data_IF_987082345433
#
_entry.id   IF_987082345433
#
_cell.length_a   1.000
_cell.length_b   1.000
_cell.length_c   1.000
_cell.angle_alpha   90.00
_cell.angle_beta   90.00
_cell.angle_gamma   90.00
#
_symmetry.space_group_name_H-M   'P 1'
#
loop_
_entity.id
_entity.type
_entity.pdbx_description
1 polymer ?
#
# COMPACT_ATOMS: atom_id res chain seq x y z
N UNK A 1 -8.90 54.82 -1.64
CA UNK A 1 -8.04 54.01 -2.50
C UNK A 1 -8.02 52.76 -1.25
N UNK A 2 -8.87 51.69 -2.07
CA UNK A 2 -9.20 50.62 -1.55
C UNK A 2 -8.36 49.59 -1.64
N UNK A 3 -7.88 49.00 -0.16
CA UNK A 3 -7.16 48.21 0.40
C UNK A 3 -7.24 46.45 -0.28
N UNK A 4 -6.96 45.90 -1.51
CA UNK A 4 -7.77 44.48 -1.66
C UNK A 4 -6.71 43.44 -0.72
N UNK A 5 -7.31 43.06 0.30
CA UNK A 5 -7.07 41.86 0.93
C UNK A 5 -6.88 40.65 -0.04
N UNK A 6 -5.80 40.30 -0.39
CA UNK A 6 -5.55 38.96 -1.19
C UNK A 6 -5.41 38.09 0.12
N UNK A 7 -6.58 37.27 0.48
CA UNK A 7 -6.95 36.25 1.15
C UNK A 7 -5.99 35.02 0.61
N UNK A 8 -4.59 34.79 1.05
CA UNK A 8 -4.05 33.39 0.51
C UNK A 8 -4.91 32.13 1.35
N UNK A 9 -5.39 31.73 -0.02
CA UNK A 9 -6.07 30.33 0.18
C UNK A 9 -4.77 29.84 0.49
N UNK A 10 -4.06 29.46 1.64
CA UNK A 10 -3.34 28.48 1.94
C UNK A 10 -4.08 27.34 1.58
N UNK A 11 -3.46 26.59 0.84
CA UNK A 11 -3.83 25.41 0.60
C UNK A 11 -3.41 24.69 1.08
N UNK A 12 -4.83 23.74 2.11
CA UNK A 12 -4.71 23.03 3.19
C UNK A 12 -4.01 22.14 2.62
N UNK A 13 -2.23 21.74 2.08
CA UNK A 13 -2.04 20.86 2.12
C UNK A 13 -2.04 19.57 3.23
N UNK A 14 -2.57 18.19 2.47
CA UNK A 14 -2.82 17.14 3.24
C UNK A 14 -1.24 16.77 3.59
N UNK A 15 -1.11 15.93 4.85
CA UNK A 15 0.20 16.04 5.22
C UNK A 15 0.59 15.00 4.30
N UNK A 16 1.78 14.70 3.66
CA UNK A 16 2.63 13.31 2.67
C UNK A 16 1.96 12.05 2.59
N UNK A 17 1.67 11.40 1.67
CA UNK A 17 0.82 10.16 1.96
C UNK A 17 1.46 9.01 2.91
N UNK A 18 1.49 8.18 4.00
CA UNK A 18 1.94 7.22 4.24
C UNK A 18 1.66 5.90 2.92
N UNK A 19 2.53 5.23 2.70
CA UNK A 19 2.71 4.38 1.93
C UNK A 19 2.70 3.04 2.58
N UNK A 20 1.93 1.62 1.95
CA UNK A 20 2.74 0.36 1.83
C UNK A 20 2.36 -0.12 0.84
N UNK A 21 3.43 -1.40 0.65
CA UNK A 21 3.89 -1.71 -0.46
C UNK A 21 3.92 -3.06 -0.14
N UNK A 22 3.09 -3.99 -0.64
CA UNK A 22 2.91 -5.15 -0.15
C UNK A 22 3.79 -6.33 -1.35
N UNK A 23 4.33 -6.92 -1.56
CA UNK A 23 5.13 -7.90 -3.03
C UNK A 23 4.76 -8.73 -2.72
N UNK A 24 3.84 -9.70 -3.64
CA UNK A 24 3.46 -11.15 -3.23
C UNK A 24 4.54 -11.87 -3.50
N UNK A 25 4.55 -13.55 -4.25
CA UNK A 25 4.82 -14.28 -4.08
C UNK A 25 5.21 -13.97 -5.43
N UNK A 26 7.18 -13.62 -6.13
CA UNK A 26 6.90 -14.16 -7.42
C UNK A 26 7.24 -15.40 -8.65
N UNK A 27 7.01 -17.08 -7.57
CA UNK A 27 7.03 -17.46 -8.06
C UNK A 27 8.26 -18.23 -8.78
N UNK A 28 8.93 -17.15 -9.37
CA UNK A 28 9.83 -17.86 -10.27
C UNK A 28 10.98 -16.98 -10.00
N UNK A 29 12.14 -17.10 -10.73
CA UNK A 29 13.55 -16.18 -10.38
C UNK A 29 13.48 -14.96 -11.27
N UNK A 30 12.19 -14.76 -12.86
CA UNK A 30 12.65 -13.65 -13.33
C UNK A 30 10.98 -13.26 -13.13
N UNK A 31 10.34 -13.30 -12.56
CA UNK A 31 9.24 -12.25 -11.60
C UNK A 31 10.06 -11.88 -10.58
N UNK A 32 11.07 -12.37 -10.17
CA UNK A 32 11.75 -12.17 -8.67
C UNK A 32 12.59 -10.65 -9.03
N UNK A 33 13.38 -11.00 -10.28
CA UNK A 33 14.15 -9.79 -10.77
C UNK A 33 13.19 -8.61 -11.55
N UNK A 34 11.87 -8.92 -11.73
CA UNK A 34 10.84 -8.19 -12.05
C UNK A 34 10.75 -7.27 -11.26
N UNK A 35 10.02 -8.03 -10.14
CA UNK A 35 9.15 -7.78 -8.94
C UNK A 35 10.38 -6.80 -8.02
N UNK A 36 11.49 -6.78 -8.02
CA UNK A 36 13.16 -6.15 -7.65
C UNK A 36 13.32 -4.63 -8.01
N UNK A 37 13.01 -4.58 -9.72
CA UNK A 37 13.51 -3.54 -10.28
C UNK A 37 12.21 -2.45 -9.88
N UNK A 38 11.01 -2.92 -9.89
CA UNK A 38 10.05 -2.20 -9.94
C UNK A 38 9.52 -1.81 -8.33
N UNK A 39 10.13 -2.41 -7.55
CA UNK A 39 9.94 -1.83 -6.53
C UNK A 39 11.16 -0.94 -5.86
N UNK A 40 12.13 -1.27 -6.37
CA UNK A 40 13.56 -0.01 -5.97
C UNK A 40 13.14 1.25 -7.34
N UNK A 41 12.16 0.89 -8.40
CA UNK A 41 11.61 2.10 -9.18
C UNK A 41 10.71 3.04 -8.21
N UNK A 42 9.59 1.94 -7.47
CA UNK A 42 8.65 2.99 -6.70
C UNK A 42 9.17 3.53 -5.25
N UNK A 43 10.36 3.09 -5.14
CA UNK A 43 10.91 3.39 -3.76
C UNK A 43 11.51 4.71 -4.22
N UNK A 44 12.06 4.79 -5.68
CA UNK A 44 12.83 6.01 -6.13
C UNK A 44 11.83 7.55 -6.21
N UNK A 45 10.53 6.60 -7.06
CA UNK A 45 9.74 7.87 -7.61
C UNK A 45 8.72 7.99 -6.20
N UNK A 46 8.67 7.90 -4.82
CA UNK A 46 7.88 8.46 -3.81
C UNK A 46 8.65 8.98 -3.32
N UNK A 47 9.87 8.79 -2.80
CA UNK A 47 10.94 9.41 -1.86
C UNK A 47 11.54 10.71 -2.39
N UNK A 48 11.93 10.65 -3.99
CA UNK A 48 12.55 11.65 -4.53
C UNK A 48 11.41 12.58 -5.29
N UNK A 49 10.34 12.28 -5.83
CA UNK A 49 9.79 13.02 -7.14
C UNK A 49 8.60 12.93 -6.01
N UNK A 50 7.39 12.18 -5.04
CA UNK A 50 6.74 12.89 -4.55
C UNK A 50 6.78 13.12 -3.03
N UNK A 51 8.29 13.42 -2.61
CA UNK A 51 8.75 13.75 -1.32
C UNK A 51 8.44 13.12 -0.17
N UNK A 52 7.75 11.48 -0.09
CA UNK A 52 7.35 10.78 0.93
C UNK A 52 8.79 10.28 1.47
N UNK A 53 8.18 10.67 2.80
CA UNK A 53 9.75 10.82 3.53
C UNK A 53 9.91 9.14 4.29
N UNK A 54 11.21 8.82 4.05
CA UNK A 54 11.15 7.17 4.04
C UNK A 54 10.93 6.76 5.12
N UNK A 55 10.76 7.07 6.54
CA UNK A 55 9.79 6.69 7.72
C UNK A 55 7.92 6.60 7.16
N UNK A 56 7.66 7.51 6.15
CA UNK A 56 6.31 7.01 5.79
C UNK A 56 6.41 5.86 4.45
N UNK A 57 7.15 5.43 4.09
CA UNK A 57 6.87 4.51 2.81
C UNK A 57 7.55 2.87 3.40
N UNK A 58 6.47 1.96 3.61
CA UNK A 58 7.11 0.43 4.21
C UNK A 58 7.12 -0.26 2.47
N UNK A 59 7.96 -1.17 2.71
CA UNK A 59 7.95 -2.23 1.70
C UNK A 59 8.07 -3.58 1.66
N UNK A 60 6.97 -4.24 1.99
CA UNK A 60 7.31 -6.02 2.29
C UNK A 60 7.69 -7.10 1.09
N UNK A 61 9.02 -7.34 1.20
CA UNK A 61 9.50 -8.31 -0.08
C UNK A 61 9.91 -9.54 0.35
N UNK A 62 11.09 -8.53 0.73
CA UNK A 62 12.26 -10.17 1.36
C UNK A 62 12.90 -9.18 2.56
N UNK A 63 13.85 -9.88 3.02
CA UNK A 63 14.35 -9.55 4.19
C UNK A 63 15.02 -8.00 4.52
N UNK A 64 15.06 -7.64 5.92
CA UNK A 64 15.58 -5.97 6.04
C UNK A 64 17.01 -6.15 5.55
N UNK A 65 17.66 -6.84 5.70
CA UNK A 65 19.26 -6.80 5.13
C UNK A 65 19.14 -6.01 4.07
N UNK A 66 18.03 -6.38 2.75
CA UNK A 66 18.23 -6.79 1.47
C UNK A 66 17.15 -5.39 1.05
N UNK A 67 17.55 -4.47 2.64
CA UNK A 67 16.96 -2.92 2.32
C UNK A 67 15.19 -3.06 2.28
N UNK A 68 14.22 -3.90 2.86
CA UNK A 68 13.09 -4.26 2.88
C UNK A 68 12.56 -4.25 4.44
N UNK A 69 11.36 -4.16 4.43
CA UNK A 69 10.79 -3.82 5.82
C UNK A 69 10.26 -4.97 6.45
N UNK A 70 10.37 -5.95 5.72
CA UNK A 70 10.51 -7.63 5.96
C UNK A 70 9.69 -8.33 4.48
N UNK A 71 9.61 -9.43 4.55
CA UNK A 71 8.98 -10.41 3.80
C UNK A 71 7.67 -10.61 4.27
N UNK A 72 7.05 -10.74 2.93
CA UNK A 72 5.21 -10.16 3.04
C UNK A 72 4.31 -11.19 3.20
N UNK A 73 4.75 -11.83 4.47
CA UNK A 73 3.73 -12.90 4.85
C UNK A 73 2.28 -12.56 5.27
N UNK A 74 1.31 -13.48 5.41
CA UNK A 74 0.23 -13.61 5.48
C UNK A 74 0.04 -12.89 7.40
N UNK A 75 0.75 -12.83 8.05
CA UNK A 75 0.42 -12.39 9.56
C UNK A 75 1.66 -10.67 9.09
N UNK A 76 2.09 -10.74 8.37
CA UNK A 76 3.26 -9.29 8.11
C UNK A 76 1.68 -8.61 7.57
N UNK A 77 1.37 -8.65 6.50
CA UNK A 77 0.36 -8.27 5.93
C UNK A 77 -0.54 -7.52 6.56
N UNK A 78 -1.20 -8.84 7.23
CA UNK A 78 -2.53 -8.73 8.14
C UNK A 78 -2.10 -7.82 9.25
N UNK A 79 -0.94 -7.56 9.52
CA UNK A 79 -0.47 -6.33 10.90
C UNK A 79 -0.24 -4.91 10.15
N UNK A 80 0.57 -4.93 9.14
CA UNK A 80 0.96 -3.85 8.70
C UNK A 80 -0.68 -3.08 7.85
N UNK A 81 -1.64 -4.14 7.44
CA UNK A 81 -2.63 -3.14 7.09
C UNK A 81 -3.54 -2.81 8.34
N UNK A 82 -3.57 -3.12 9.60
CA UNK A 82 -3.84 -2.76 10.98
C UNK A 82 -3.31 -1.36 11.05
N UNK A 83 -2.11 -1.48 10.76
CA UNK A 83 -1.02 -0.07 11.21
C UNK A 83 -1.23 1.07 9.89
N UNK A 84 -1.86 0.75 8.91
CA UNK A 84 -2.52 1.68 7.69
C UNK A 84 -3.30 1.86 7.83
N UNK A 85 -4.36 0.96 8.25
CA UNK A 85 -5.50 1.57 8.68
C UNK A 85 -5.67 2.57 10.05
N UNK A 86 -4.88 2.27 10.98
CA UNK A 86 -4.38 2.98 12.29
C UNK A 86 -3.96 4.37 12.30
N UNK A 87 -2.78 4.68 11.06
CA UNK A 87 -2.53 5.99 10.38
C UNK A 87 -3.50 6.51 10.15
N UNK A 88 -4.27 5.93 9.43
CA UNK A 88 -5.73 7.29 8.62
C UNK A 88 -6.35 8.30 9.76
N UNK A 89 -6.19 7.92 10.91
CA UNK A 89 -6.34 8.77 12.32
C UNK A 89 -5.55 10.61 12.86
N UNK A 90 -4.70 9.73 12.16
CA UNK A 90 -3.61 10.89 11.79
C UNK A 90 -3.99 12.29 10.61
N UNK A 91 -5.12 11.92 9.74
CA UNK A 91 -5.41 12.58 9.20
C UNK A 91 -4.29 12.60 7.74
N UNK A 92 -3.38 11.99 7.30
CA UNK A 92 -2.39 11.33 6.41
C UNK A 92 -3.26 10.95 5.76
N UNK A 93 -3.54 10.94 4.43
CA UNK A 93 -3.77 9.91 3.31
C UNK A 93 -2.81 8.69 3.38
N UNK A 94 -3.55 7.34 3.15
CA UNK A 94 -2.76 6.26 3.16
C UNK A 94 -3.10 5.24 1.75
N UNK A 95 -1.81 4.96 1.32
CA UNK A 95 -1.77 4.11 0.22
C UNK A 95 -1.48 2.61 0.15
N UNK A 96 -2.36 1.50 -0.03
CA UNK A 96 -2.03 0.11 0.11
C UNK A 96 -1.48 -0.15 -1.38
N UNK A 97 -0.53 -0.49 -1.81
CA UNK A 97 0.07 -1.51 -3.00
C UNK A 97 0.28 -2.40 -2.75
N UNK A 98 -0.70 -3.31 -3.81
CA UNK A 98 -0.68 -5.14 -3.40
C UNK A 98 -0.18 -5.45 -4.92
N UNK A 99 0.98 -5.70 -5.27
CA UNK A 99 2.38 -6.10 -6.31
C UNK A 99 1.90 -6.99 -6.38
N UNK A 100 1.21 -7.89 -6.85
CA UNK A 100 1.56 -9.54 -7.02
C UNK A 100 0.61 -10.86 -8.38
N UNK A 101 0.57 -11.33 -7.85
CA UNK A 101 -0.45 -12.42 -8.20
C UNK A 101 -1.68 -12.64 -7.45
N UNK A 102 -2.73 -13.13 -7.83
CA UNK A 102 -4.28 -13.66 -6.94
C UNK A 102 -5.10 -14.52 -7.96
N UNK A 103 -5.51 -15.15 -6.83
CA UNK A 103 -6.29 -16.59 -7.61
C UNK A 103 -7.39 -16.11 -7.58
N UNK A 104 -8.42 -16.02 -8.38
CA UNK A 104 -10.10 -16.15 -8.03
C UNK A 104 -10.48 -17.48 -7.69
N UNK A 105 -11.17 -17.20 -6.73
CA UNK A 105 -11.83 -18.56 -5.50
C UNK A 105 -13.88 -18.09 -5.85
N UNK A 106 -13.80 -19.62 -5.66
CA UNK A 106 -16.18 -19.04 -5.33
C UNK A 106 -15.96 -17.75 -4.05
N UNK A 107 -16.39 -17.24 -3.94
CA UNK A 107 -16.93 -16.25 -3.73
C UNK A 107 -15.31 -15.08 -3.16
N UNK A 108 -14.72 -14.98 -3.81
CA UNK A 108 -13.58 -13.77 -3.77
C UNK A 108 -12.26 -14.14 -4.65
N UNK A 109 -11.31 -13.97 -4.16
CA UNK A 109 -9.57 -13.68 -4.31
C UNK A 109 -8.55 -13.82 -3.48
N UNK A 110 -8.08 -14.80 -4.03
CA UNK A 110 -6.76 -15.16 -3.01
C UNK A 110 -5.51 -14.43 -2.88
N UNK A 111 -4.67 -13.33 -2.67
CA UNK A 111 -3.66 -12.91 -2.64
C UNK A 111 -2.52 -13.85 -2.68
N UNK A 112 -1.42 -13.77 -3.65
CA UNK A 112 -0.59 -14.95 -3.41
C UNK A 112 0.84 -14.42 -2.63
N UNK A 113 0.67 -14.94 -1.44
CA UNK A 113 2.06 -15.04 -0.69
C UNK A 113 2.94 -16.01 -0.39
N UNK A 114 4.18 -15.51 -0.10
CA UNK A 114 4.90 -16.48 0.44
C UNK A 114 4.72 -17.67 1.28
N UNK A 115 4.25 -18.57 1.40
CA UNK A 115 3.46 -19.33 2.35
C UNK A 115 2.02 -19.26 2.20
N UNK A 116 0.93 -18.59 3.41
CA UNK A 116 -0.24 -18.64 3.42
C UNK A 116 -0.79 -17.34 2.33
N UNK A 117 -1.51 -17.61 1.63
CA UNK A 117 -2.50 -16.60 0.91
C UNK A 117 -3.75 -15.95 1.47
N UNK A 118 -4.01 -14.85 1.32
CA UNK A 118 -4.85 -13.80 1.88
C UNK A 118 -5.86 -13.70 1.12
N UNK A 119 -7.03 -13.48 1.64
CA UNK A 119 -8.25 -13.41 1.07
C UNK A 119 -8.53 -11.57 0.96
N UNK A 120 -9.30 -11.05 0.17
CA UNK A 120 -10.01 -9.99 0.04
C UNK A 120 -10.67 -9.82 1.12
N UNK A 121 -11.34 -10.48 1.80
CA UNK A 121 -12.03 -10.38 3.03
C UNK A 121 -11.32 -10.04 3.92
N UNK A 122 -10.03 -10.86 4.32
CA UNK A 122 -9.11 -11.02 5.14
C UNK A 122 -8.35 -9.46 5.36
N UNK A 123 -8.31 -8.83 3.92
CA UNK A 123 -8.09 -7.38 3.96
C UNK A 123 -8.74 -6.34 4.32
N UNK A 124 -9.81 -6.82 3.90
CA UNK A 124 -10.95 -5.88 4.68
C UNK A 124 -11.48 -5.61 5.89
N UNK A 125 -11.46 -6.73 6.72
CA UNK A 125 -11.38 -6.98 8.26
C UNK A 125 -10.10 -6.47 8.45
N UNK A 126 -8.98 -6.36 8.12
CA UNK A 126 -7.75 -6.07 8.79
C UNK A 126 -7.91 -4.23 8.42
N UNK A 127 -8.44 -3.65 8.00
CA UNK A 127 -8.92 -2.28 7.62
C UNK A 127 -9.94 -1.50 8.09
N UNK A 128 -11.04 -2.60 8.71
CA UNK A 128 -12.28 -2.16 9.82
C UNK A 128 -11.98 -0.75 10.59
N UNK A 129 -10.77 -0.83 10.75
CA UNK A 129 -10.06 0.56 11.82
C UNK A 129 -9.99 1.68 11.13
N UNK A 130 -10.20 1.82 9.54
CA UNK A 130 -10.12 3.16 8.85
C UNK A 130 -11.03 3.96 8.97
N UNK A 131 -10.68 5.37 9.15
CA UNK A 131 -11.96 6.52 9.63
C UNK A 131 -11.75 6.82 8.02
N UNK A 132 -13.16 6.97 7.84
CA UNK A 132 -13.87 7.07 6.29
C UNK A 132 -13.55 8.63 6.00
N UNK A 133 -13.39 9.97 7.09
CA UNK A 133 -12.85 11.04 6.64
C UNK A 133 -11.20 10.85 6.00
N UNK A 134 -10.78 10.43 5.94
CA UNK A 134 -9.10 10.38 5.37
C UNK A 134 -8.83 9.52 4.06
N UNK A 135 -8.43 9.88 2.99
CA UNK A 135 -8.38 8.81 1.97
C UNK A 135 -7.48 7.46 2.51
N UNK A 136 -8.04 6.46 1.83
CA UNK A 136 -7.22 5.32 1.77
C UNK A 136 -7.72 5.06 0.99
N UNK A 137 -6.35 4.89 0.07
CA UNK A 137 -6.42 4.29 -1.60
C UNK A 137 -5.61 3.05 -1.71
N UNK A 138 -6.57 1.97 -2.10
CA UNK A 138 -5.33 0.84 -2.63
C UNK A 138 -5.79 0.37 -4.23
N UNK A 139 -4.50 -0.16 -4.20
CA UNK A 139 -3.97 -0.32 -5.50
C UNK A 139 -3.38 -1.29 -5.96
N UNK A 140 -3.97 -2.83 -6.53
CA UNK A 140 -3.94 -4.24 -6.59
C UNK A 140 -3.76 -3.98 -8.02
N UNK A 141 -2.81 -4.24 -8.36
CA UNK A 141 -1.83 -4.89 -9.65
C UNK A 141 -1.97 -6.46 -10.05
N UNK A 142 -2.79 -6.91 -9.20
CA UNK A 142 -2.99 -8.45 -9.87
C UNK A 142 -3.97 -8.52 -10.95
N UNK A 143 -4.44 -9.79 -12.16
CA UNK A 143 -4.54 -10.59 -12.84
C UNK A 143 -6.33 -10.54 -12.56
N UNK A 144 -6.54 -10.84 -11.26
CA UNK A 144 -7.84 -11.05 -10.71
C UNK A 144 -8.39 -9.52 -9.57
N UNK A 145 -7.57 -8.56 -9.64
CA UNK A 145 -8.04 -7.18 -9.24
C UNK A 145 -9.27 -6.66 -9.40
N UNK A 146 -10.49 -7.05 -10.00
CA UNK A 146 -11.98 -6.84 -10.23
C UNK A 146 -12.30 -7.43 -8.77
N UNK A 147 -12.30 -8.40 -8.61
CA UNK A 147 -12.75 -9.28 -7.26
C UNK A 147 -12.31 -8.55 -6.10
N UNK A 148 -11.36 -7.78 -5.95
CA UNK A 148 -11.43 -6.82 -4.59
C UNK A 148 -12.21 -5.25 -4.53
N UNK A 149 -12.83 -5.27 -5.58
CA UNK A 149 -13.79 -4.30 -5.22
C UNK A 149 -15.24 -4.49 -5.67
N UNK A 150 -15.95 -5.66 -5.63
CA UNK A 150 -17.33 -6.12 -5.51
C UNK A 150 -17.37 -7.09 -4.32
N UNK A 151 -17.97 -6.49 -2.97
CA UNK A 151 -18.70 -7.00 -1.72
C UNK A 151 -19.18 -8.55 -1.93
#
# INVERSE_FOLDING_TARGET
>A
MSLFSLALLASTAFAGPKVWIFSGDPGDDLHHEFYQKNLTSLRKIFTQTYGVASQDLRIFYGPKDAGYDGICTKEVLLSELKDAAAATKDKSPVWVILQGHANSIPGGVLFNLPGVDVSAREIGEALEGAVPETPLVILATTAASEQYLRP
#
